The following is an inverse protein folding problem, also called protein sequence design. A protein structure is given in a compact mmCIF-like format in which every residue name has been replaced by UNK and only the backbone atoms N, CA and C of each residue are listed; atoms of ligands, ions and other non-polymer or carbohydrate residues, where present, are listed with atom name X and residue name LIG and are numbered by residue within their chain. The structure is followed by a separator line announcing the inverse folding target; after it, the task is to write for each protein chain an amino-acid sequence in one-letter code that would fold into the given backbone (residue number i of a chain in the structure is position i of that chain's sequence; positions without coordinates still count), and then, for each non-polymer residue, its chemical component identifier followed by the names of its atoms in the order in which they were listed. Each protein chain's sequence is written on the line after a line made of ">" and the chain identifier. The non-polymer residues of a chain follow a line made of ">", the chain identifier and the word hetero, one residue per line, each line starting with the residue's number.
data_IF_244466830529
#
_entry.id   IF_244466830529
#
_cell.length_a   1.000
_cell.length_b   1.000
_cell.length_c   1.000
_cell.angle_alpha   90.00
_cell.angle_beta   90.00
_cell.angle_gamma   90.00
#
_symmetry.space_group_name_H-M   'P 1'
#
loop_
_entity.id
_entity.type
_entity.pdbx_description
1 polymer ?
#
# COMPACT_ATOMS: atom_id res chain seq x y z
N UNK A 1 21.50 -8.48 -0.23
CA UNK A 1 20.85 -7.48 -0.02
C UNK A 1 19.65 -7.33 -0.20
N UNK A 2 18.39 -7.24 0.13
CA UNK A 2 17.21 -6.99 -0.14
C UNK A 2 16.75 -6.48 -0.92
N UNK A 3 17.18 -5.32 -1.20
CA UNK A 3 16.26 -4.34 -2.32
C UNK A 3 16.71 -4.85 -3.90
N UNK A 4 17.83 -5.52 -4.10
CA UNK A 4 18.70 -6.19 -5.01
C UNK A 4 17.80 -7.22 -5.41
N UNK A 5 17.43 -8.58 -4.52
CA UNK A 5 16.49 -9.40 -4.54
C UNK A 5 15.04 -8.68 -5.07
N UNK A 6 14.26 -7.72 -4.22
CA UNK A 6 13.21 -7.50 -4.91
C UNK A 6 13.07 -6.76 -6.11
N UNK A 7 14.01 -5.87 -6.53
CA UNK A 7 13.97 -5.37 -7.77
C UNK A 7 14.23 -6.72 -8.84
N UNK A 8 15.38 -7.65 -8.56
CA UNK A 8 15.26 -8.89 -9.40
C UNK A 8 14.04 -8.87 -9.59
N UNK A 9 13.03 -9.44 -8.91
CA UNK A 9 12.11 -10.06 -8.61
C UNK A 9 11.15 -9.30 -9.35
N UNK A 10 10.54 -7.90 -9.37
CA UNK A 10 10.03 -6.98 -9.51
C UNK A 10 10.64 -6.98 -11.41
N UNK A 11 11.33 -7.14 -12.02
CA UNK A 11 11.59 -6.79 -13.35
C UNK A 11 11.38 -8.59 -14.13
N UNK A 12 11.12 -8.98 -13.10
CA UNK A 12 10.27 -10.31 -13.71
C UNK A 12 9.36 -10.41 -14.65
N UNK A 13 9.35 -10.56 -15.89
CA UNK A 13 7.82 -11.01 -16.64
C UNK A 13 6.71 -11.61 -15.80
N UNK A 14 7.09 -12.58 -15.03
CA UNK A 14 6.14 -13.78 -14.64
C UNK A 14 6.00 -13.26 -13.62
N UNK A 15 6.22 -12.38 -12.80
CA UNK A 15 5.90 -11.58 -11.60
C UNK A 15 4.72 -10.24 -11.83
N UNK A 16 5.64 -9.60 -13.05
CA UNK A 16 4.69 -8.32 -13.74
C UNK A 16 2.79 -9.20 -13.61
N UNK A 17 3.25 -10.07 -14.61
CA UNK A 17 1.75 -10.52 -14.99
C UNK A 17 1.12 -11.12 -13.93
N UNK A 18 1.40 -11.34 -13.10
CA UNK A 18 0.88 -12.29 -11.42
C UNK A 18 0.34 -10.84 -10.87
N UNK A 19 0.98 -9.87 -10.95
CA UNK A 19 0.47 -8.64 -10.37
C UNK A 19 -0.62 -7.76 -11.00
N UNK A 20 -0.44 -8.06 -12.63
CA UNK A 20 -1.97 -7.17 -13.93
C UNK A 20 -2.60 -8.55 -13.57
N UNK A 21 -3.13 -9.65 -12.96
CA UNK A 21 -3.92 -10.50 -12.79
C UNK A 21 -4.25 -10.45 -11.10
N UNK A 22 -3.81 -9.33 -10.66
CA UNK A 22 -4.03 -9.06 -8.86
C UNK A 22 -5.02 -9.03 -8.23
N UNK A 23 -6.31 -8.64 -9.42
CA UNK A 23 -7.81 -8.86 -8.43
C UNK A 23 -8.08 -10.25 -8.11
N UNK A 24 -7.00 -11.58 -8.45
CA UNK A 24 -7.49 -11.87 -7.43
C UNK A 24 -6.94 -12.76 -6.37
N UNK A 25 -5.62 -11.83 -6.39
CA UNK A 25 -4.63 -11.99 -5.33
C UNK A 25 -4.69 -11.05 -4.11
N UNK A 26 -5.62 -10.29 -3.82
CA UNK A 26 -5.81 -9.18 -2.96
C UNK A 26 -4.47 -8.52 -2.74
N UNK A 27 -3.95 -8.35 -4.13
CA UNK A 27 -2.67 -7.16 -3.80
C UNK A 27 -3.15 -6.10 -3.67
N UNK A 28 -2.39 -4.76 -2.54
CA UNK A 28 -2.68 -3.54 -2.53
C UNK A 28 -2.49 -2.72 -3.52
N UNK A 29 -3.46 -2.01 -3.83
CA UNK A 29 -3.61 -1.09 -5.60
C UNK A 29 -2.56 -0.51 -5.10
N UNK A 30 -1.41 -0.39 -4.16
CA UNK A 30 -0.31 0.58 -3.60
C UNK A 30 0.69 -0.57 -3.87
N UNK A 31 1.03 -1.57 -4.33
CA UNK A 31 1.81 -2.57 -4.17
C UNK A 31 3.14 -1.94 -6.02
N UNK A 32 2.15 -1.77 -6.75
CA UNK A 32 2.84 -1.21 -7.85
C UNK A 32 3.77 0.09 -7.87
N UNK A 33 2.99 0.78 -6.80
CA UNK A 33 3.75 2.29 -6.88
C UNK A 33 4.95 1.92 -5.86
N UNK A 34 4.91 1.13 -5.07
CA UNK A 34 6.21 1.04 -3.94
C UNK A 34 7.41 -0.29 -4.33
N UNK A 35 7.11 -0.68 -5.20
CA UNK A 35 7.72 -1.82 -6.29
C UNK A 35 8.38 -0.55 -7.58
N UNK A 36 7.86 0.38 -8.05
CA UNK A 36 8.77 1.06 -9.05
C UNK A 36 9.50 2.18 -7.70
N UNK A 37 9.45 2.00 -6.66
CA UNK A 37 10.27 3.51 -5.73
C UNK A 37 11.21 2.73 -4.98
N UNK A 38 11.52 1.27 -5.01
CA UNK A 38 12.50 0.70 -3.71
C UNK A 38 13.62 0.93 -3.92
N UNK A 39 14.50 1.41 -4.95
CA UNK A 39 15.82 2.31 -4.79
C UNK A 39 15.59 3.25 -4.25
N UNK A 40 14.85 4.11 -4.49
CA UNK A 40 14.43 6.14 -3.27
C UNK A 40 13.83 5.38 -2.15
N UNK A 41 13.60 4.33 -1.77
CA UNK A 41 13.30 3.98 -0.37
C UNK A 41 13.95 2.98 0.50
N UNK A 42 15.18 2.18 -0.33
CA UNK A 42 16.20 1.27 0.04
C UNK A 42 17.41 2.97 -0.10
N UNK A 43 17.64 3.89 0.11
CA UNK A 43 18.15 5.42 0.27
C UNK A 43 18.93 5.71 1.40
N UNK A 44 19.56 5.73 2.18
CA UNK A 44 20.11 5.98 3.86
C UNK A 44 19.26 7.14 3.98
N UNK A 45 19.18 7.98 3.45
CA UNK A 45 18.82 9.46 3.12
C UNK A 45 17.43 9.78 2.75
N UNK A 46 16.35 8.67 2.48
CA UNK A 46 15.07 8.48 2.04
C UNK A 46 13.91 9.28 3.52
N UNK A 47 13.73 9.85 2.62
CA UNK A 47 12.62 11.42 3.07
C UNK A 47 11.16 10.98 2.35
N UNK A 48 10.04 10.50 2.80
CA UNK A 48 8.93 10.04 2.33
C UNK A 48 8.60 11.90 1.66
N UNK A 49 7.75 11.28 0.77
CA UNK A 49 6.95 12.17 0.10
C UNK A 49 5.81 12.05 0.67
N UNK A 50 4.37 12.89 0.07
CA UNK A 50 3.21 13.50 1.16
C UNK A 50 2.29 11.96 -0.20
N UNK A 51 2.76 11.60 -1.13
CA UNK A 51 2.41 10.49 -1.54
C UNK A 51 2.96 9.27 -0.97
N UNK A 52 3.77 9.35 -0.53
CA UNK A 52 4.08 7.90 0.37
C UNK A 52 3.47 7.79 0.95
N UNK A 53 2.93 8.84 1.94
CA UNK A 53 2.38 8.58 3.50
C UNK A 53 1.11 8.45 2.66
N UNK A 54 0.16 8.97 1.27
CA UNK A 54 -1.20 8.63 0.96
C UNK A 54 -1.22 7.34 0.58
N UNK A 55 -0.45 6.24 0.14
CA UNK A 55 -0.36 5.51 -0.01
C UNK A 55 -0.19 4.24 0.84
N UNK A 56 0.47 4.33 1.88
CA UNK A 56 1.12 3.94 3.35
C UNK A 56 -0.35 3.22 4.07
N UNK A 57 -1.64 3.88 3.79
CA UNK A 57 -2.51 3.19 4.75
C UNK A 57 -2.50 1.90 5.07
N UNK A 58 -2.06 1.92 6.35
CA UNK A 58 -3.07 1.10 7.64
C UNK A 58 -4.15 1.61 7.53
N UNK A 59 -5.03 0.95 7.38
CA UNK A 59 -6.51 0.99 8.00
C UNK A 59 -6.85 1.36 9.41
N UNK A 60 -7.07 2.13 9.55
CA UNK A 60 -7.13 3.01 11.42
C UNK A 60 -8.23 2.42 11.77
N UNK A 61 -8.72 1.66 12.46
CA UNK A 61 -10.03 0.73 13.27
C UNK A 61 -9.34 1.18 14.21
N UNK A 62 -10.97 2.05 14.62
CA UNK A 62 -10.73 2.58 16.07
C UNK A 62 -12.43 2.51 17.19
N UNK A 63 -12.17 2.05 18.20
CA UNK A 63 -13.65 1.47 18.69
C UNK A 63 -13.86 2.88 19.68
N UNK A 64 -14.97 2.98 19.47
CA UNK A 64 -15.87 3.83 19.92
C UNK A 64 -16.92 3.47 21.12
N UNK A 65 -17.04 2.68 22.18
CA UNK A 65 -17.76 2.29 23.19
C UNK A 65 -18.25 0.44 22.19
N UNK A 66 -19.36 0.28 21.74
CA UNK A 66 -19.54 -0.65 21.30
C UNK A 66 -19.03 -0.63 19.39
N UNK A 67 -18.90 0.32 19.22
CA UNK A 67 -19.19 0.94 17.97
C UNK A 67 -17.46 0.78 17.33
N UNK A 68 -17.47 0.06 15.68
CA UNK A 68 -16.26 -0.10 15.29
C UNK A 68 -16.24 0.88 14.30
N UNK A 69 -15.47 1.34 14.00
CA UNK A 69 -15.09 3.04 12.86
C UNK A 69 -13.79 2.21 11.91
N UNK A 70 -13.81 2.25 10.47
CA UNK A 70 -12.93 2.11 9.68
C UNK A 70 -12.65 3.41 9.16
N UNK A 71 -11.95 4.30 9.11
CA UNK A 71 -11.46 5.45 8.61
C UNK A 71 -10.84 4.79 7.36
N UNK A 72 -11.33 5.33 6.20
CA UNK A 72 -10.58 5.38 4.54
C UNK A 72 -10.49 6.52 4.44
N UNK A 73 -9.52 6.49 3.54
CA UNK A 73 -8.56 7.86 2.65
C UNK A 73 -9.45 9.32 3.32
N UNK A 74 -8.95 10.67 3.34
CA UNK A 74 -9.48 11.93 3.70
C UNK A 74 -9.72 12.13 2.46
N UNK A 75 -9.19 12.07 1.07
CA UNK A 75 -10.02 12.51 -0.15
C UNK A 75 -10.77 12.05 -0.73
N UNK A 76 -11.36 10.71 -0.08
CA UNK A 76 -12.17 9.78 -0.69
C UNK A 76 -13.32 9.24 0.30
N UNK A 77 -13.99 10.59 0.73
CA UNK A 77 -15.36 10.18 1.31
C UNK A 77 -15.36 9.75 2.38
N UNK A 78 -15.95 10.61 3.79
CA UNK A 78 -16.00 10.58 5.15
C UNK A 78 -17.00 9.63 4.99
N UNK A 79 -16.66 8.34 4.84
CA UNK A 79 -18.30 7.07 5.18
C UNK A 79 -17.86 6.23 6.79
N UNK A 80 -18.23 6.83 7.73
CA UNK A 80 -18.38 6.93 8.74
C UNK A 80 -19.39 5.71 8.77
N UNK A 81 -19.23 4.63 7.94
CA UNK A 81 -20.42 3.43 8.47
C UNK A 81 -20.52 2.91 9.21
N UNK A 82 -21.17 2.47 10.83
CA UNK A 82 -21.17 1.95 11.95
C UNK A 82 -21.22 0.34 11.54
N UNK A 83 -20.27 -0.71 11.43
CA UNK A 83 -20.01 -2.21 11.24
C UNK A 83 -21.31 -2.42 12.07
N UNK A 84 -22.54 -2.88 11.88
CA UNK A 84 -23.86 -3.72 12.31
C UNK A 84 -23.10 -5.11 11.67
#
# INVERSE_FOLDING_TARGET
>A
NIVDVVLSLWHDPGVKEAVCRSRKFQLNNSAVYYFNLIERMAATNYIPTDQDILRSRVKTTFKVGKLTYKLFDPHLAFALEPIG
#
